data_IF_436757190416
#
_entry.id   IF_436757190416
#
_cell.length_a   1.000
_cell.length_b   1.000
_cell.length_c   1.000
_cell.angle_alpha   90.00
_cell.angle_beta   90.00
_cell.angle_gamma   90.00
#
_symmetry.space_group_name_H-M   'P 1'
#
loop_
_entity.id
_entity.type
_entity.pdbx_description
1 polymer ?
#
# COMPACT_ATOMS: atom_id res chain seq x y z
N UNK A 1 -17.87 11.08 -6.34
CA UNK A 1 -16.98 10.56 -5.47
C UNK A 1 -15.34 10.45 -5.85
N UNK A 2 -14.96 10.75 -5.26
CA UNK A 2 -13.29 10.69 -5.62
C UNK A 2 -13.09 8.67 -5.26
N UNK A 3 -12.46 8.02 -5.98
CA UNK A 3 -12.11 6.44 -5.46
C UNK A 3 -10.35 6.57 -5.12
N UNK A 4 -9.36 7.53 -6.08
CA UNK A 4 -7.94 7.86 -5.39
C UNK A 4 -8.06 8.51 -4.86
N UNK A 5 -7.11 9.24 -4.01
CA UNK A 5 -6.49 10.39 -3.49
C UNK A 5 -5.39 10.46 -3.05
N UNK A 6 -4.51 11.23 -3.69
CA UNK A 6 -3.50 11.53 -3.56
C UNK A 6 -2.61 11.39 -2.47
N UNK A 7 -1.29 10.48 -2.60
CA UNK A 7 -0.75 10.10 -1.51
C UNK A 7 1.22 10.14 -1.73
N UNK A 8 1.55 10.76 -0.86
CA UNK A 8 3.18 10.72 -1.45
C UNK A 8 3.35 11.07 -3.02
N UNK A 9 2.72 12.08 -3.41
CA UNK A 9 3.21 12.36 -5.00
C UNK A 9 2.47 11.15 -5.69
N UNK A 10 1.69 10.61 -5.85
CA UNK A 10 1.07 9.52 -6.36
C UNK A 10 -0.82 9.45 -6.27
N UNK A 11 -1.43 8.68 -6.70
CA UNK A 11 -2.41 8.37 -6.30
C UNK A 11 -2.70 6.56 -5.84
N UNK A 12 -3.51 6.50 -4.52
CA UNK A 12 -3.74 5.60 -3.68
C UNK A 12 -5.53 5.36 -3.69
N UNK A 13 -5.46 3.92 -3.46
CA UNK A 13 -6.99 3.63 -2.92
C UNK A 13 -6.78 3.66 -1.61
N UNK A 14 -7.37 4.07 -0.55
CA UNK A 14 -7.89 3.76 1.08
C UNK A 14 -9.19 3.41 1.35
N UNK A 15 -8.78 1.85 2.05
CA UNK A 15 -9.71 0.86 2.19
C UNK A 15 -9.73 1.18 3.96
N UNK A 16 -10.65 0.92 4.73
CA UNK A 16 -11.63 1.26 6.21
C UNK A 16 -10.42 -0.04 6.76
N UNK A 17 -9.31 1.21 7.98
CA UNK A 17 -8.12 0.08 8.34
C UNK A 17 -9.27 -0.54 10.11
N UNK A 18 -8.91 -1.74 10.47
CA UNK A 18 -9.22 -2.63 11.04
C UNK A 18 -9.97 -3.94 10.67
N UNK A 19 -9.95 -4.96 11.76
CA UNK A 19 -10.62 -5.89 11.79
C UNK A 19 -12.32 -5.82 11.32
N UNK A 20 -13.01 -6.95 10.65
CA UNK A 20 -14.30 -6.95 10.94
C UNK A 20 -15.35 -7.10 11.97
N UNK A 21 -15.87 -6.34 12.02
CA UNK A 21 -17.04 -5.48 11.43
C UNK A 21 -16.55 -4.24 10.79
N UNK A 22 -15.50 -3.80 11.82
CA UNK A 22 -15.25 -1.92 11.48
C UNK A 22 -14.67 -1.81 10.65
N UNK A 23 -13.07 -2.35 9.91
CA UNK A 23 -12.52 -2.51 8.66
C UNK A 23 -12.16 -3.84 7.73
N UNK A 24 -11.43 -3.43 7.04
CA UNK A 24 -10.90 -4.33 6.11
C UNK A 24 -9.67 -5.29 6.18
N UNK A 25 -9.45 -4.94 7.34
CA UNK A 25 -7.90 -5.95 7.77
C UNK A 25 -7.98 -6.84 8.57
N UNK A 26 -8.54 -7.95 8.12
CA UNK A 26 -9.00 -9.42 8.65
C UNK A 26 -7.45 -10.17 9.43
N UNK A 27 -6.42 -10.12 8.62
CA UNK A 27 -5.08 -10.18 9.02
C UNK A 27 -4.25 -9.68 9.96
N UNK A 28 -4.65 -7.88 9.84
CA UNK A 28 -3.88 -7.20 10.84
C UNK A 28 -3.93 -7.79 12.50
N UNK A 29 -2.24 -7.49 13.25
CA UNK A 29 -2.44 -7.77 14.65
C UNK A 29 -2.59 -6.37 15.22
N UNK A 30 -2.65 -6.79 16.68
CA UNK A 30 -3.52 -5.26 17.78
C UNK A 30 -2.55 -4.12 17.66
N UNK A 31 -1.12 -4.57 17.34
CA UNK A 31 0.11 -3.26 17.03
C UNK A 31 -0.08 -2.63 16.08
N UNK A 32 -0.73 -3.30 14.69
CA UNK A 32 -0.80 -3.35 13.37
C UNK A 32 -1.96 -2.28 13.07
N UNK A 33 -3.01 -2.33 14.05
CA UNK A 33 -4.33 -1.27 14.00
C UNK A 33 -4.06 0.04 15.08
N UNK A 34 -3.16 -0.03 15.94
CA UNK A 34 -3.12 0.84 17.07
C UNK A 34 -1.97 1.71 16.81
N UNK A 35 -1.24 1.06 15.91
CA UNK A 35 0.15 2.13 15.33
C UNK A 35 -0.37 2.36 14.01
N UNK A 36 -1.20 2.15 13.21
CA UNK A 36 -1.36 2.75 12.19
C UNK A 36 -1.85 3.96 11.93
N UNK A 37 -0.72 4.80 10.91
CA UNK A 37 -0.95 6.19 10.67
C UNK A 37 -1.94 6.94 10.44
N UNK A 38 -2.82 5.82 9.78
CA UNK A 38 -4.35 6.58 8.88
C UNK A 38 -5.15 6.39 10.46
N UNK A 39 -4.95 5.91 11.32
CA UNK A 39 -5.87 6.05 12.17
C UNK A 39 -5.18 6.58 13.78
N UNK A 40 -3.86 7.05 13.89
CA UNK A 40 -2.64 7.28 15.29
C UNK A 40 -2.96 9.16 15.27
N UNK A 41 -3.42 9.29 16.35
CA UNK A 41 -3.75 10.94 16.45
C UNK A 41 -2.68 11.68 16.51
N UNK A 42 -1.40 11.09 16.96
CA UNK A 42 -0.22 11.99 16.98
C UNK A 42 0.14 12.42 15.64
N UNK A 43 -0.06 11.68 14.40
CA UNK A 43 0.16 12.44 13.21
C UNK A 43 -0.90 13.43 13.21
N UNK A 44 -1.79 14.02 13.96
CA UNK A 44 -2.97 15.08 13.38
C UNK A 44 -2.30 16.16 12.84
N UNK A 45 -0.83 16.04 12.22
CA UNK A 45 -0.67 17.39 11.48
C UNK A 45 -0.47 16.99 9.80
N UNK A 46 -0.87 15.06 9.66
CA UNK A 46 -0.30 14.71 8.12
C UNK A 46 -1.96 15.16 7.64
N UNK A 47 -1.98 16.20 6.11
CA UNK A 47 -2.49 15.93 5.31
C UNK A 47 -4.22 15.07 5.30
N UNK A 48 -5.07 16.19 4.26
CA UNK A 48 -6.33 15.53 4.09
C UNK A 48 -6.18 14.25 3.24
N UNK A 49 -5.10 13.95 2.62
CA UNK A 49 -4.42 12.58 1.67
C UNK A 49 -4.39 11.33 2.53
N UNK A 50 -4.35 11.59 3.79
CA UNK A 50 -4.05 10.69 4.49
C UNK A 50 -5.34 10.01 5.88
N UNK A 51 -5.93 11.39 6.37
CA UNK A 51 -7.11 10.74 7.26
C UNK A 51 -8.32 11.27 6.44
N UNK A 52 -8.40 10.07 5.44
CA UNK A 52 -9.74 10.22 4.80
C UNK A 52 -10.72 9.54 5.82
N UNK A 53 -12.16 10.34 6.21
CA UNK A 53 -13.23 8.96 7.13
C UNK A 53 -13.45 7.94 6.99
N UNK A 54 -13.59 7.31 7.82
CA UNK A 54 -14.11 5.87 7.78
C UNK A 54 -15.38 5.07 6.90
N UNK A 55 -16.64 6.18 7.52
CA UNK A 55 -17.37 6.17 6.48
C UNK A 55 -16.73 6.47 4.42
N UNK A 56 -15.75 6.94 4.08
CA UNK A 56 -15.67 7.26 3.51
C UNK A 56 -14.75 6.15 2.26
N UNK A 57 -14.08 5.96 3.30
CA UNK A 57 -13.15 4.58 3.08
C UNK A 57 -14.30 3.24 2.62
N UNK A 58 -14.87 3.28 3.70
CA UNK A 58 -15.87 2.62 3.22
C UNK A 58 -16.90 2.38 2.27
N UNK A 59 -17.27 3.61 1.96
CA UNK A 59 -17.91 4.22 0.26
C UNK A 59 -16.83 3.86 -0.86
N UNK A 60 -15.53 4.02 -0.61
CA UNK A 60 -14.37 3.88 -1.88
C UNK A 60 -14.45 2.42 -1.83
N UNK A 61 -14.10 1.32 -0.81
CA UNK A 61 -14.45 0.18 -0.86
C UNK A 61 -15.24 -0.80 -0.83
N UNK A 62 -16.85 -0.25 -0.74
CA UNK A 62 -18.20 -0.77 -1.58
C UNK A 62 -18.34 -0.33 -2.98
N UNK A 63 -17.69 0.67 -3.62
CA UNK A 63 -17.47 1.31 -5.21
C UNK A 63 -16.62 0.38 -5.80
N UNK A 64 -15.44 0.07 -5.08
CA UNK A 64 -14.16 -0.88 -5.95
C UNK A 64 -15.10 -2.18 -5.99
N UNK A 65 -15.75 -3.10 -4.74
CA UNK A 65 -16.72 -4.32 -5.20
C UNK A 65 -17.51 -4.28 -5.98
N UNK A 66 -18.35 -3.46 -5.71
CA UNK A 66 -19.55 -3.69 -6.48
C UNK A 66 -19.75 -3.13 -7.90
N UNK A 67 -19.15 -1.93 -8.04
CA UNK A 67 -18.74 -1.28 -9.74
C UNK A 67 -19.09 -2.14 -10.85
N UNK A 68 -19.41 -2.15 -11.93
CA UNK A 68 -18.68 -2.70 -13.21
C UNK A 68 -17.33 -2.58 -13.77
N UNK A 69 -16.60 -4.08 -13.88
CA UNK A 69 -15.23 -3.51 -13.68
C UNK A 69 -14.65 -2.52 -14.66
N UNK A 70 -15.00 -2.35 -16.22
CA UNK A 70 -14.72 -2.09 -17.19
C UNK A 70 -14.72 -0.53 -16.76
N UNK A 71 -16.07 -0.32 -16.48
CA UNK A 71 -16.41 1.28 -16.10
C UNK A 71 -15.38 1.81 -14.84
N UNK A 72 -14.98 1.26 -13.82
CA UNK A 72 -14.48 0.88 -12.65
C UNK A 72 -12.95 1.72 -13.27
N UNK A 73 -12.38 0.51 -14.23
CA UNK A 73 -10.78 0.62 -14.48
C UNK A 73 -10.96 2.04 -15.34
N UNK A 74 -11.69 2.49 -16.39
CA UNK A 74 -11.81 3.52 -16.70
C UNK A 74 -11.69 4.65 -15.88
N UNK A 75 -12.14 4.71 -14.87
CA UNK A 75 -12.37 5.71 -13.57
C UNK A 75 -11.04 5.61 -13.21
N UNK A 76 -10.45 4.47 -12.17
CA UNK A 76 -9.06 4.56 -11.54
C UNK A 76 -8.29 5.48 -12.56
N UNK A 77 -7.96 4.88 -14.15
CA UNK A 77 -6.97 5.76 -15.10
C UNK A 77 -7.45 7.23 -15.40
N UNK A 78 -8.63 7.65 -15.34
CA UNK A 78 -9.33 8.87 -15.58
C UNK A 78 -8.60 9.69 -14.08
N UNK A 79 -9.01 9.30 -12.77
CA UNK A 79 -8.31 9.61 -11.72
C UNK A 79 -6.76 9.59 -11.55
N UNK A 80 -6.10 8.82 -12.12
CA UNK A 80 -4.70 8.97 -12.25
C UNK A 80 -3.83 9.99 -13.21
N UNK A 81 -4.53 9.94 -14.28
CA UNK A 81 -4.04 11.12 -14.94
C UNK A 81 -4.78 13.10 -14.69
N UNK A 82 -5.76 12.52 -13.86
CA UNK A 82 -5.73 14.04 -12.97
C UNK A 82 -5.08 14.19 -11.94
N UNK A 83 -4.61 13.50 -11.49
CA UNK A 83 -3.59 13.35 -10.13
C UNK A 83 -1.91 13.05 -11.24
N UNK A 84 -2.00 13.45 -12.72
CA UNK A 84 -0.90 13.64 -13.00
C UNK A 84 0.35 12.29 -12.83
N UNK A 85 -0.04 10.82 -12.53
CA UNK A 85 0.53 9.85 -11.98
C UNK A 85 0.10 8.82 -12.64
N UNK A 86 1.50 8.00 -13.07
CA UNK A 86 0.62 6.43 -13.84
C UNK A 86 1.06 5.48 -12.47
N UNK A 87 1.50 6.04 -10.99
CA UNK A 87 1.46 4.90 -10.25
C UNK A 87 -0.02 5.07 -9.39
N UNK A 88 -0.27 3.42 -9.52
CA UNK A 88 -1.21 3.26 -8.30
C UNK A 88 -1.20 2.73 -7.14
N UNK A 89 -1.43 3.09 -5.90
CA UNK A 89 -1.18 2.53 -4.66
C UNK A 89 -2.66 1.66 -4.15
N UNK A 90 -2.34 0.28 -4.22
CA UNK A 90 -3.26 -0.79 -3.68
C UNK A 90 -3.07 -0.55 -2.18
N UNK A 91 -4.11 -0.07 -1.38
CA UNK A 91 -3.92 -0.08 0.24
C UNK A 91 -2.85 1.25 0.61
N UNK A 92 -3.43 2.05 0.59
CA UNK A 92 -2.70 3.35 0.94
C UNK A 92 -3.23 3.45 2.46
N UNK A 93 -4.14 2.94 2.83
CA UNK A 93 -4.75 2.18 3.91
C UNK A 93 -5.75 1.27 3.97
N UNK A 94 -6.12 0.17 5.20
CA UNK A 94 -6.39 -0.96 5.02
C UNK A 94 -5.96 -2.10 4.18
N UNK A 95 -6.65 -3.29 4.05
CA UNK A 95 -6.47 -4.03 2.83
C UNK A 95 -7.89 -4.95 2.31
N UNK A 96 -8.32 -5.79 2.03
CA UNK A 96 -9.01 -6.55 1.52
C UNK A 96 -9.23 -7.26 2.28
N UNK A 97 -10.92 -7.83 2.11
CA UNK A 97 -11.44 -8.41 2.59
C UNK A 97 -11.22 -10.04 2.28
N UNK A 98 -11.10 -11.34 2.66
CA UNK A 98 -10.64 -12.47 2.00
C UNK A 98 -12.26 -12.84 0.94
N UNK A 99 -13.37 -12.91 1.43
CA UNK A 99 -14.33 -13.06 0.17
C UNK A 99 -14.17 -12.10 -1.22
N UNK A 100 -13.53 -10.71 -1.27
CA UNK A 100 -13.29 -9.82 -2.58
C UNK A 100 -11.80 -9.89 -3.09
N UNK A 101 -11.02 -11.00 -2.25
CA UNK A 101 -9.86 -11.16 -2.97
C UNK A 101 -9.83 -11.34 -4.85
N UNK A 102 -10.84 -12.23 -4.80
CA UNK A 102 -10.42 -12.49 -6.36
C UNK A 102 -10.91 -11.07 -7.07
N UNK A 103 -12.07 -10.69 -7.11
CA UNK A 103 -12.66 -9.09 -7.24
C UNK A 103 -11.31 -8.34 -7.34
N UNK A 104 -10.42 -8.40 -5.95
CA UNK A 104 -9.51 -7.00 -6.52
C UNK A 104 -8.16 -7.63 -7.35
N UNK A 105 -7.57 -8.96 -7.39
CA UNK A 105 -7.01 -9.61 -8.11
C UNK A 105 -7.88 -9.35 -9.87
N UNK A 106 -8.91 -9.18 -10.11
CA UNK A 106 -9.37 -9.11 -11.78
C UNK A 106 -8.85 -7.95 -12.03
N UNK A 107 -9.25 -6.98 -10.87
CA UNK A 107 -9.54 -5.52 -11.01
C UNK A 107 -7.35 -5.37 -10.92
N UNK A 108 -6.64 -5.86 -10.61
CA UNK A 108 -5.53 -5.40 -11.17
C UNK A 108 -4.95 -5.62 -12.46
N UNK A 109 -5.22 -6.76 -12.54
CA UNK A 109 -5.01 -7.73 -13.95
C UNK A 109 -5.21 -6.77 -15.01
N UNK A 110 -6.78 -5.88 -14.89
CA UNK A 110 -7.04 -5.00 -15.95
C UNK A 110 -6.80 -3.75 -15.76
N UNK A 111 -6.09 -3.09 -14.67
CA UNK A 111 -5.48 -1.85 -15.05
C UNK A 111 -4.08 -2.48 -15.89
N UNK A 112 -3.22 -3.34 -15.37
CA UNK A 112 -2.21 -3.57 -16.43
C UNK A 112 -0.91 -3.10 -16.05
N UNK A 113 -0.17 -2.86 -17.14
CA UNK A 113 0.66 -2.13 -17.17
C UNK A 113 0.04 -0.34 -17.62
N UNK A 114 -1.23 -0.37 -17.65
CA UNK A 114 -1.41 1.15 -17.32
C UNK A 114 -1.01 1.76 -16.54
N UNK A 115 -0.66 1.57 -15.30
CA UNK A 115 0.05 2.20 -14.20
C UNK A 115 0.76 1.13 -13.38
N UNK A 116 1.99 1.48 -12.81
CA UNK A 116 2.56 0.93 -11.90
C UNK A 116 1.74 0.79 -10.66
N UNK A 117 1.72 -0.87 -10.25
CA UNK A 117 0.92 -0.63 -8.90
C UNK A 117 2.15 -1.16 -8.09
N UNK A 118 1.57 -0.52 -6.73
CA UNK A 118 2.17 -1.15 -5.67
C UNK A 118 1.11 -1.19 -4.44
N UNK A 119 1.58 -1.98 -3.33
CA UNK A 119 0.75 -1.88 -2.47
C UNK A 119 1.68 -2.98 -1.12
N UNK A 120 0.90 -3.01 -0.23
CA UNK A 120 1.36 -3.84 1.20
C UNK A 120 0.05 -4.64 1.48
N UNK A 121 -0.03 -5.71 1.71
CA UNK A 121 -1.04 -6.81 2.21
C UNK A 121 -0.45 -7.48 3.27
N UNK A 122 -1.49 -8.16 4.05
CA UNK A 122 -1.15 -9.27 4.95
C UNK A 122 -2.28 -10.36 4.67
N UNK A 123 -2.82 -10.09 3.01
CA UNK A 123 -3.87 -11.32 2.53
C UNK A 123 -2.67 -12.21 1.74
N UNK A 124 -2.19 -12.85 2.48
CA UNK A 124 -1.16 -14.08 2.00
C UNK A 124 -1.57 -14.69 0.27
N UNK A 125 -2.99 -14.29 -0.06
CA UNK A 125 -3.85 -15.34 -1.26
C UNK A 125 -3.57 -14.50 -2.13
N UNK A 126 -3.83 -12.85 -1.63
CA UNK A 126 -3.93 -11.87 -3.04
C UNK A 126 -2.51 -12.02 -2.87
N UNK A 127 -1.31 -11.54 -2.27
CA UNK A 127 0.42 -11.50 -2.38
C UNK A 127 0.92 -12.86 -2.98
N UNK A 128 0.30 -13.76 -2.91
CA UNK A 128 0.36 -14.84 -4.18
C UNK A 128 0.52 -14.87 -5.64
N UNK A 129 -0.58 -14.06 -5.74
CA UNK A 129 -1.35 -14.27 -7.26
C UNK A 129 -0.45 -12.54 -7.85
N UNK A 130 0.22 -11.65 -7.21
CA UNK A 130 1.00 -10.27 -7.77
C UNK A 130 2.13 -10.25 -6.19
N UNK A 131 2.69 -10.97 -6.47
CA UNK A 131 3.93 -11.06 -6.01
C UNK A 131 5.01 -9.79 -6.11
N UNK A 132 5.27 -9.25 -7.49
CA UNK A 132 5.18 -8.53 -8.39
C UNK A 132 5.30 -7.10 -7.85
N UNK A 133 4.11 -6.93 -7.30
CA UNK A 133 3.78 -5.77 -7.10
C UNK A 133 3.22 -5.24 -5.78
N UNK A 134 2.82 -6.37 -5.04
CA UNK A 134 2.41 -6.34 -2.94
C UNK A 134 4.28 -6.83 -2.66
N UNK A 135 4.33 -5.73 -1.31
CA UNK A 135 4.92 -6.93 0.08
C UNK A 135 4.43 -7.59 0.66
N UNK A 136 4.26 -8.34 1.11
CA UNK A 136 3.85 -9.13 1.87
C UNK A 136 4.09 -8.62 3.53
N UNK A 137 3.55 -7.77 4.07
CA UNK A 137 3.76 -7.66 5.20
C UNK A 137 3.58 -8.88 6.62
N UNK A 138 4.70 -9.21 7.05
CA UNK A 138 5.03 -9.76 8.08
C UNK A 138 5.37 -9.39 9.59
N UNK A 139 5.61 -10.63 10.05
CA UNK A 139 6.39 -9.78 12.07
C UNK A 139 7.54 -10.25 12.13
N UNK A 140 8.48 -10.88 11.51
CA UNK A 140 9.27 -11.45 10.95
C UNK A 140 10.16 -12.02 10.03
N UNK A 141 11.41 -12.01 9.65
CA UNK A 141 12.18 -12.16 8.65
C UNK A 141 12.17 -13.78 9.08
N UNK A 142 11.85 -14.72 9.78
CA UNK A 142 11.62 -16.03 9.59
C UNK A 142 10.56 -16.06 8.81
N UNK A 143 9.51 -15.38 8.67
CA UNK A 143 7.89 -15.38 8.15
C UNK A 143 8.53 -15.32 6.93
N UNK A 144 9.53 -14.45 5.88
CA UNK A 144 9.72 -14.72 4.92
C UNK A 144 10.40 -15.61 3.81
N UNK A 145 9.69 -16.91 4.12
CA UNK A 145 10.25 -17.58 3.50
C UNK A 145 10.07 -17.93 1.46
N UNK A 146 9.96 -16.99 0.91
CA UNK A 146 9.85 -17.09 -0.45
C UNK A 146 11.35 -16.22 -1.23
N UNK A 147 12.21 -16.49 -1.88
CA UNK A 147 13.59 -16.21 -2.40
C UNK A 147 13.29 -14.73 -2.92
N UNK A 148 12.08 -15.38 -3.92
CA UNK A 148 11.82 -14.23 -4.91
C UNK A 148 10.77 -13.00 -4.94
N UNK A 149 10.49 -12.97 -3.39
CA UNK A 149 9.61 -12.03 -2.89
C UNK A 149 9.80 -11.00 -2.62
N UNK A 150 9.07 -9.18 -2.67
CA UNK A 150 9.04 -8.66 -1.40
C UNK A 150 8.30 -8.82 0.22
N UNK A 151 9.24 -8.22 1.10
CA UNK A 151 8.27 -8.25 2.44
C UNK A 151 8.42 -6.76 3.11
N UNK A 152 7.41 -6.71 4.11
CA UNK A 152 7.05 -5.58 4.47
C UNK A 152 7.31 -6.05 6.34
N UNK A 153 8.67 -5.53 7.06
CA UNK A 153 8.33 -6.03 8.01
C UNK A 153 8.28 -4.52 9.23
N UNK A 154 6.98 -4.45 9.82
CA UNK A 154 6.75 -3.23 10.67
C UNK A 154 7.43 -3.03 11.74
N UNK A 155 8.03 -1.69 11.68
CA UNK A 155 8.55 -0.90 13.32
C UNK A 155 7.67 -0.22 13.73
N UNK A 156 6.47 -0.64 14.78
CA UNK A 156 5.67 -0.14 15.22
C UNK A 156 6.17 1.07 15.72
N UNK A 157 7.29 0.76 16.69
CA UNK A 157 7.75 2.27 17.50
C UNK A 157 8.19 2.94 17.02
N UNK A 158 8.80 2.85 15.62
CA UNK A 158 9.43 4.05 14.60
C UNK A 158 8.45 4.04 13.71
N UNK A 159 7.19 3.65 14.16
CA UNK A 159 5.86 3.98 12.26
C UNK A 159 6.54 3.74 10.96
N UNK A 160 7.51 3.08 10.71
CA UNK A 160 8.10 2.35 9.79
C UNK A 160 8.13 0.92 9.28
N UNK A 161 7.91 0.75 8.18
CA UNK A 161 7.82 -0.66 7.69
C UNK A 161 9.21 -0.85 6.65
N UNK A 162 10.13 -1.80 7.30
CA UNK A 162 11.13 -2.20 6.91
C UNK A 162 11.00 -3.38 5.67
N UNK A 163 11.37 -2.87 4.35
CA UNK A 163 11.29 -3.87 3.22
C UNK A 163 12.09 -4.51 3.38
N UNK A 164 11.99 -6.09 2.92
CA UNK A 164 13.08 -7.05 2.99
C UNK A 164 13.17 -8.00 1.81
N UNK A 165 14.02 -8.19 0.92
CA UNK A 165 13.76 -9.38 0.62
C UNK A 165 14.73 -10.41 0.44
N UNK A 166 14.61 -11.98 0.17
CA UNK A 166 15.98 -12.53 0.50
C UNK A 166 16.98 -12.76 -0.40
N UNK A 167 16.17 -12.70 -1.74
CA UNK A 167 17.50 -12.39 -2.99
C UNK A 167 17.84 -11.09 -3.62
N UNK A 168 17.47 -10.34 -2.77
CA UNK A 168 18.11 -8.82 -3.43
C UNK A 168 18.08 -7.65 -2.07
N UNK A 169 19.16 -6.71 -1.87
CA UNK A 169 19.25 -6.22 -0.75
C UNK A 169 18.36 -4.83 -1.45
N UNK A 170 17.20 -5.22 -0.70
CA UNK A 170 16.33 -3.58 -0.63
C UNK A 170 17.07 -2.43 -0.34
N UNK A 171 17.96 -1.16 -0.62
CA UNK A 171 18.83 -0.70 -0.16
C UNK A 171 17.78 0.35 -0.11
N UNK A 172 16.88 0.75 1.41
CA UNK A 172 16.40 1.79 1.48
C UNK A 172 15.01 1.23 1.87
N UNK A 173 14.08 2.03 2.52
CA UNK A 173 12.96 2.13 3.06
C UNK A 173 12.48 1.03 4.72
N UNK A 174 12.90 1.81 5.32
CA UNK A 174 11.80 2.83 6.17
C UNK A 174 11.12 3.47 5.68
N UNK A 175 9.62 2.89 4.92
CA UNK A 175 8.62 3.22 4.34
C UNK A 175 7.33 3.60 5.69
N UNK A 176 7.46 4.87 6.07
CA UNK A 176 6.87 5.41 7.19
C UNK A 176 5.52 6.35 6.45
N UNK A 177 4.50 7.00 6.87
CA UNK A 177 3.58 7.99 5.75
C UNK A 177 4.40 9.17 5.74
N UNK A 178 5.61 9.44 6.43
CA UNK A 178 6.19 10.71 5.83
C UNK A 178 7.74 11.00 5.20
N UNK A 179 8.65 9.91 6.28
CA UNK A 179 10.01 9.96 5.58
C UNK A 179 10.57 8.25 5.25
N UNK A 180 10.72 8.29 4.34
CA UNK A 180 11.49 6.96 3.77
C UNK A 180 12.95 7.33 4.15
N UNK A 181 13.49 6.19 5.17
CA UNK A 181 14.99 6.39 5.64
C UNK A 181 15.83 5.33 4.44
N UNK A 182 17.02 5.73 4.44
CA UNK A 182 18.06 4.97 3.56
C UNK A 182 18.47 3.89 4.29
N UNK A 183 19.05 3.06 3.82
CA UNK A 183 19.59 1.72 4.62
C UNK A 183 20.37 1.83 5.88
N UNK A 184 21.16 3.12 5.86
CA UNK A 184 21.85 3.04 6.64
C UNK A 184 21.27 4.35 8.29
N UNK A 185 20.17 4.35 7.92
CA UNK A 185 19.20 5.24 8.64
C UNK A 185 20.20 6.91 8.85
N UNK A 186 20.86 6.90 7.73
CA UNK A 186 21.37 8.59 7.98
C UNK A 186 21.03 9.17 6.77
N UNK A 187 20.41 8.92 5.76
CA UNK A 187 19.71 9.55 4.79
C UNK A 187 18.32 9.86 5.08
N UNK A 188 17.19 10.63 5.58
CA UNK A 188 15.95 10.94 5.85
C UNK A 188 15.72 11.70 4.52
N UNK A 189 14.26 11.17 3.69
CA UNK A 189 14.06 11.76 2.84
C UNK A 189 12.58 12.02 2.70
N UNK A 190 11.92 12.90 2.65
CA UNK A 190 10.43 13.20 2.58
C UNK A 190 10.17 11.91 1.15
N UNK A 191 8.76 11.45 1.72
CA UNK A 191 8.10 10.32 0.83
C UNK A 191 7.53 10.78 -0.72
N UNK A 192 8.45 10.80 -2.02
CA UNK A 192 8.14 10.73 -3.45
C UNK A 192 8.31 10.17 -4.35
N UNK A 193 6.77 9.08 -3.78
CA UNK A 193 7.10 7.71 -5.01
C UNK A 193 8.08 7.59 -6.25
N UNK A 194 7.05 8.92 -7.21
CA UNK A 194 7.51 9.13 -7.87
C UNK A 194 8.99 9.40 -7.94
N UNK A 195 9.96 9.87 -7.22
CA UNK A 195 11.57 10.08 -7.53
C UNK A 195 12.11 8.83 -6.99
N UNK A 196 11.16 7.93 -5.68
CA UNK A 196 11.96 6.09 -5.54
C UNK A 196 12.00 5.42 -7.25
N UNK A 197 10.72 5.59 -7.54
CA UNK A 197 10.59 5.05 -8.99
C UNK A 197 11.45 5.52 -9.99
N UNK A 198 11.83 6.40 -10.37
CA UNK A 198 12.54 7.16 -10.93
C UNK A 198 14.31 6.66 -11.02
N UNK A 199 14.64 6.67 -9.30
CA UNK A 199 16.24 6.48 -9.32
C UNK A 199 16.28 4.61 -8.55
N UNK A 200 14.98 4.20 -8.82
CA UNK A 200 14.40 2.68 -8.52
C UNK A 200 15.49 2.69 -7.06
N UNK A 201 14.68 3.19 -6.04
CA UNK A 201 14.97 3.35 -4.38
C UNK A 201 14.14 2.62 -3.68
N UNK A 202 14.32 2.35 -2.69
CA UNK A 202 13.25 2.10 -1.36
C UNK A 202 12.50 0.81 -2.36
N UNK A 203 10.76 0.75 -1.85
CA UNK A 203 9.94 -0.25 -2.27
C UNK A 203 10.42 -0.55 -4.11
N UNK A 204 10.97 0.38 -5.31
CA UNK A 204 11.54 -0.07 -6.29
C UNK A 204 13.11 -0.41 -6.53
N UNK A 205 13.45 -0.43 -5.40
CA UNK A 205 14.99 -0.76 -5.56
C UNK A 205 15.28 -2.38 -5.67
N UNK A 206 15.35 -3.20 -6.88
CA UNK A 206 15.46 -4.13 -7.03
C UNK A 206 16.87 -4.73 -7.28
N UNK A 207 17.69 -4.10 -6.83
CA UNK A 207 19.11 -4.32 -7.64
C UNK A 207 20.17 -5.57 -6.45
N UNK A 208 20.55 -6.13 -7.68
CA UNK A 208 21.41 -7.36 -7.34
C UNK A 208 23.03 -7.57 -6.86
#
# INVERSE_FOLDING_TARGET
MKILRPFTGTGAVFFPVGAPPKGTCLFATEDCTDMCYAVDPADADFDEEVRIPQDEKWKIYRCIIEMEKNFLIDRLLDELYGLQTPILHWFGSGDCLPKDTERICELIDAVGDKAVQMGFTRNKKLWKKHKDIFALTVESIEDATDEDALYSIPNYAAQVSVVYSPRYQVKGGHCGPITCKDINGQLEHYINCRTCLRLKTGCFDRRR
#
